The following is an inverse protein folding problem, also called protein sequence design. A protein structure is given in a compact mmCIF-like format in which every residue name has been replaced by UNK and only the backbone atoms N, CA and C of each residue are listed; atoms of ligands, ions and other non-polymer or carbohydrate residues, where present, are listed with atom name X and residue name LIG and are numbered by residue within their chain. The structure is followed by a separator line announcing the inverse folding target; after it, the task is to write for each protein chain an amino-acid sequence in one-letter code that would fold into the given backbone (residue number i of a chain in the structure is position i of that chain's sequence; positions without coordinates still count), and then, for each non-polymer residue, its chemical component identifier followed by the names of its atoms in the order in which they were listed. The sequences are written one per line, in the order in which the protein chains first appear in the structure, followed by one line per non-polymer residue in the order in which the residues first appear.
data_IF_135731354902
#
_entry.id   IF_135731354902
#
_cell.length_a   1.000
_cell.length_b   1.000
_cell.length_c   1.000
_cell.angle_alpha   90.00
_cell.angle_beta   90.00
_cell.angle_gamma   90.00
#
_symmetry.space_group_name_H-M   'P 1'
#
loop_
_entity.id
_entity.type
_entity.pdbx_description
1 polymer ?
#
# COMPACT_ATOMS: atom_id res chain seq x y z
N UNK A 1 -58.16 9.39 43.56
CA UNK A 1 -57.43 10.34 43.61
C UNK A 1 -56.32 9.72 43.86
N UNK A 2 -55.94 8.34 42.89
CA UNK A 2 -54.68 7.97 43.01
C UNK A 2 -53.22 7.86 42.47
N UNK A 3 -52.37 8.15 44.15
CA UNK A 3 -51.43 9.07 44.03
C UNK A 3 -50.59 7.76 43.65
N UNK A 4 -50.14 7.60 42.12
CA UNK A 4 -49.19 7.05 41.34
C UNK A 4 -47.66 7.59 41.53
N UNK A 5 -46.89 7.43 42.89
CA UNK A 5 -45.89 8.06 43.30
C UNK A 5 -44.97 7.09 42.56
N UNK A 6 -44.12 7.17 41.27
CA UNK A 6 -43.58 6.08 40.73
C UNK A 6 -42.44 6.22 41.44
N UNK A 7 -41.75 5.29 42.40
CA UNK A 7 -40.26 5.17 43.17
C UNK A 7 -38.96 5.30 41.96
N UNK A 8 -38.90 6.38 41.76
CA UNK A 8 -37.52 6.79 41.05
C UNK A 8 -36.86 6.57 42.03
N UNK A 9 -36.12 4.84 41.60
CA UNK A 9 -35.03 4.43 42.50
C UNK A 9 -33.44 5.11 41.77
N UNK A 10 -32.91 6.49 41.80
CA UNK A 10 -32.06 6.08 41.74
C UNK A 10 -30.76 6.06 41.66
N UNK A 11 -29.76 5.91 41.08
CA UNK A 11 -28.43 5.05 41.38
C UNK A 11 -27.74 5.08 42.63
N UNK A 12 -27.24 4.51 43.22
CA UNK A 12 -26.28 4.84 44.28
C UNK A 12 -24.85 5.37 43.60
N UNK A 13 -24.20 6.01 44.53
CA UNK A 13 -23.02 6.05 43.97
C UNK A 13 -21.71 5.23 43.74
N UNK A 14 -22.18 4.10 44.42
CA UNK A 14 -21.46 3.06 44.64
C UNK A 14 -21.69 1.94 43.42
N UNK A 15 -22.60 1.89 42.67
CA UNK A 15 -22.98 1.30 41.57
C UNK A 15 -22.21 1.91 40.55
N UNK A 16 -22.58 3.36 40.50
CA UNK A 16 -21.74 4.08 39.57
C UNK A 16 -20.39 3.95 39.41
N UNK A 17 -19.41 3.78 40.28
CA UNK A 17 -18.27 3.72 40.81
C UNK A 17 -17.81 1.88 40.05
N UNK A 18 -18.72 1.36 40.49
CA UNK A 18 -18.08 -0.34 39.93
C UNK A 18 -18.60 -0.82 38.82
N UNK A 19 -19.58 0.22 38.09
CA UNK A 19 -19.59 -0.07 36.77
C UNK A 19 -18.37 0.73 36.06
N UNK A 20 -18.01 1.78 36.19
CA UNK A 20 -16.93 2.62 35.70
C UNK A 20 -15.43 1.48 35.80
N UNK A 21 -15.20 1.11 36.82
CA UNK A 21 -14.47 0.28 37.04
C UNK A 21 -14.25 -1.23 36.48
N UNK A 22 -15.62 -2.09 36.24
CA UNK A 22 -15.43 -2.86 35.48
C UNK A 22 -15.28 -2.61 33.77
N UNK A 23 -15.68 -1.20 33.37
CA UNK A 23 -15.23 -1.16 32.23
C UNK A 23 -14.21 -0.74 31.44
N UNK A 24 -13.30 -0.27 32.75
CA UNK A 24 -11.51 0.31 32.58
C UNK A 24 -11.03 -1.01 32.66
N UNK A 25 -11.71 -2.00 33.40
CA UNK A 25 -10.99 -3.32 32.85
C UNK A 25 -11.24 -4.11 31.77
N UNK A 26 -12.38 -4.12 31.15
CA UNK A 26 -12.88 -4.53 29.68
C UNK A 26 -12.25 -3.94 28.83
N UNK A 27 -12.39 -2.57 28.96
CA UNK A 27 -11.35 -1.60 27.79
C UNK A 27 -10.10 -2.07 27.80
N UNK A 28 -9.31 -2.08 28.68
CA UNK A 28 -8.23 -2.75 28.95
C UNK A 28 -7.90 -3.81 28.23
N UNK A 29 -8.58 -5.43 28.43
CA UNK A 29 -8.54 -6.26 27.60
C UNK A 29 -8.93 -6.26 26.31
N UNK A 30 -9.78 -5.66 26.02
CA UNK A 30 -10.07 -5.03 24.66
C UNK A 30 -9.18 -4.78 23.63
N UNK A 31 -8.44 -3.49 24.34
CA UNK A 31 -7.39 -2.83 23.37
C UNK A 31 -6.01 -3.65 23.10
N UNK A 32 -5.72 -4.88 23.74
CA UNK A 32 -4.68 -5.24 23.52
C UNK A 32 -4.92 -6.16 22.21
N UNK A 33 -6.38 -7.00 22.27
CA UNK A 33 -6.31 -7.50 20.97
C UNK A 33 -6.52 -7.09 19.58
N UNK A 34 -7.43 -5.58 19.57
CA UNK A 34 -7.88 -4.67 18.73
C UNK A 34 -6.58 -4.00 18.11
N UNK A 35 -5.61 -3.89 18.40
CA UNK A 35 -4.39 -2.87 17.83
C UNK A 35 -3.11 -4.16 17.13
N UNK A 36 -2.99 -5.07 17.17
CA UNK A 36 -2.64 -6.46 16.42
C UNK A 36 -3.46 -6.15 14.76
N UNK A 37 -4.74 -6.35 14.50
CA UNK A 37 -5.52 -6.43 14.17
C UNK A 37 -5.60 -5.92 12.96
N UNK A 38 -5.62 -4.56 13.68
CA UNK A 38 -5.90 -3.12 13.20
C UNK A 38 -4.28 -2.50 12.36
N UNK A 39 -3.38 -3.04 13.04
CA UNK A 39 -1.84 -2.75 11.59
C UNK A 39 -1.85 -4.08 11.10
N UNK A 40 -2.28 -5.01 10.97
CA UNK A 40 -2.72 -6.03 10.30
C UNK A 40 -3.57 -5.20 9.10
N UNK A 41 -4.45 -4.99 9.28
CA UNK A 41 -5.39 -4.29 8.39
C UNK A 41 -5.35 -3.11 7.28
N UNK A 42 -4.40 -1.95 8.35
CA UNK A 42 -3.39 -1.14 7.97
C UNK A 42 -2.54 -1.27 6.41
N UNK A 43 -2.00 -2.18 6.87
CA UNK A 43 -0.93 -3.44 6.31
C UNK A 43 -1.34 -3.64 4.70
N UNK A 44 -2.66 -4.69 4.86
CA UNK A 44 -3.20 -4.82 3.78
C UNK A 44 -3.99 -4.27 2.97
N UNK A 45 -4.88 -2.56 3.24
CA UNK A 45 -5.33 -2.02 2.47
C UNK A 45 -3.69 -0.84 2.06
N UNK A 46 -2.47 -1.27 2.33
CA UNK A 46 -1.39 -0.40 1.68
C UNK A 46 -0.83 -1.28 0.38
N UNK A 47 -0.74 -2.37 0.63
CA UNK A 47 -0.66 -3.71 -0.02
C UNK A 47 -1.58 -3.75 -1.77
N UNK A 48 -2.92 -3.33 -1.25
CA UNK A 48 -4.02 -3.46 -2.14
C UNK A 48 -3.18 -1.83 -2.94
N UNK A 49 -3.44 -0.83 -2.14
CA UNK A 49 -2.91 0.82 -2.82
C UNK A 49 -1.75 0.26 -3.89
N UNK A 50 -0.75 -0.59 -2.89
CA UNK A 50 0.37 -0.23 -4.25
C UNK A 50 0.20 -1.33 -5.45
N UNK A 51 -0.67 -2.37 -5.18
CA UNK A 51 -1.13 -3.16 -6.43
C UNK A 51 -1.85 -1.95 -7.48
N UNK A 52 -2.82 -1.32 -7.08
CA UNK A 52 -3.33 -0.27 -7.35
C UNK A 52 -2.32 0.41 -8.45
N UNK A 53 -1.57 0.63 -8.13
CA UNK A 53 -0.53 2.15 -8.58
C UNK A 53 0.58 1.65 -9.61
N UNK A 54 0.56 -0.15 -9.62
CA UNK A 54 1.12 -0.81 -10.52
C UNK A 54 0.06 -0.84 -11.59
N UNK A 55 -0.97 -1.07 -11.46
CA UNK A 55 -1.73 -1.20 -12.73
C UNK A 55 -2.18 0.27 -13.30
N UNK A 56 -2.52 1.50 -12.49
CA UNK A 56 -1.99 2.93 -12.75
C UNK A 56 -0.97 3.01 -13.78
N UNK A 57 0.16 2.52 -13.71
CA UNK A 57 1.64 2.82 -14.31
C UNK A 57 1.95 1.80 -15.66
N UNK A 58 0.89 0.62 -15.28
CA UNK A 58 1.02 -0.01 -16.59
C UNK A 58 0.20 0.62 -17.83
N UNK A 59 -1.42 0.96 -17.30
CA UNK A 59 -2.07 2.22 -17.98
C UNK A 59 -1.48 3.47 -18.38
N UNK A 60 -0.86 3.89 -17.65
CA UNK A 60 0.24 4.91 -18.10
C UNK A 60 1.18 4.93 -19.55
N UNK A 61 1.67 3.77 -19.38
CA UNK A 61 2.96 3.43 -20.14
C UNK A 61 1.90 3.05 -21.82
N UNK A 62 0.97 2.30 -21.19
CA UNK A 62 -0.26 1.65 -22.33
C UNK A 62 -0.68 3.37 -23.08
N UNK A 63 -0.83 4.40 -22.27
CA UNK A 63 -1.34 4.94 -23.39
C UNK A 63 -0.10 6.09 -23.99
N UNK A 64 0.61 5.66 -23.15
CA UNK A 64 1.80 6.73 -23.59
C UNK A 64 2.21 5.90 -24.91
N UNK A 65 2.50 4.69 -25.17
CA UNK A 65 2.41 3.86 -26.62
C UNK A 65 1.54 4.08 -27.64
N UNK A 66 0.25 4.26 -27.32
CA UNK A 66 -0.91 4.92 -28.46
C UNK A 66 -1.08 6.08 -28.36
N UNK A 67 -0.44 7.40 -27.21
CA UNK A 67 -0.11 8.30 -27.99
C UNK A 67 1.05 9.15 -29.06
N UNK A 68 1.86 7.98 -28.55
CA UNK A 68 3.47 8.14 -29.06
C UNK A 68 4.07 9.78 -28.38
N UNK A 69 3.77 9.60 -26.83
CA UNK A 69 4.02 10.48 -26.23
C UNK A 69 5.61 10.33 -25.20
N UNK A 70 6.69 9.36 -26.09
CA UNK A 70 7.71 8.58 -25.85
C UNK A 70 7.39 8.05 -24.24
N UNK A 71 6.33 8.09 -23.41
CA UNK A 71 6.40 7.39 -22.26
C UNK A 71 5.80 5.85 -22.47
N UNK A 72 6.31 5.18 -23.65
CA UNK A 72 5.59 3.99 -23.90
C UNK A 72 6.64 2.64 -22.98
N UNK A 73 6.01 1.50 -23.34
CA UNK A 73 6.79 0.46 -22.52
C UNK A 73 8.05 0.29 -22.84
N UNK A 74 9.51 -0.25 -22.69
CA UNK A 74 10.52 -0.69 -22.79
C UNK A 74 10.42 -1.87 -23.96
N UNK A 75 10.93 -1.20 -24.88
CA UNK A 75 10.50 -2.26 -26.73
C UNK A 75 12.29 -3.66 -26.72
N UNK A 76 12.92 -2.96 -25.80
CA UNK A 76 14.10 -4.37 -25.57
C UNK A 76 14.34 -4.91 -24.64
N UNK A 77 14.64 -6.04 -24.84
CA UNK A 77 14.60 -7.34 -23.75
C UNK A 77 15.72 -6.75 -22.93
N UNK A 78 15.49 -7.04 -21.29
CA UNK A 78 15.79 -6.37 -20.19
C UNK A 78 15.64 -4.80 -20.08
N UNK A 79 14.69 -4.64 -21.90
CA UNK A 79 14.92 -2.82 -21.78
C UNK A 79 14.09 -2.01 -19.95
N UNK A 80 14.27 -1.25 -19.26
CA UNK A 80 13.61 -0.48 -18.10
C UNK A 80 12.97 0.64 -18.35
N UNK A 81 11.61 0.68 -17.65
CA UNK A 81 11.39 2.30 -17.65
C UNK A 81 10.49 2.29 -16.06
N UNK A 82 10.58 3.87 -15.70
CA UNK A 82 10.23 4.16 -14.44
C UNK A 82 9.33 5.40 -14.59
N UNK A 83 8.32 5.27 -13.76
CA UNK A 83 7.49 6.31 -13.82
C UNK A 83 7.43 6.55 -11.91
N UNK A 84 7.53 7.94 -11.96
CA UNK A 84 6.98 8.48 -10.29
C UNK A 84 5.80 8.24 -10.13
N UNK A 85 5.29 7.72 -8.57
CA UNK A 85 4.64 7.87 -8.15
C UNK A 85 3.81 9.46 -8.68
N UNK A 86 4.28 10.58 -7.86
CA UNK A 86 4.16 11.78 -7.86
C UNK A 86 3.68 11.80 -9.22
N UNK A 87 3.70 11.21 -10.29
CA UNK A 87 3.21 11.68 -11.71
C UNK A 87 2.37 10.99 -12.12
N UNK A 88 1.83 9.77 -11.44
CA UNK A 88 0.78 9.08 -12.08
C UNK A 88 -0.37 9.36 -11.07
N UNK A 89 -0.42 10.31 -9.80
CA UNK A 89 -1.11 11.17 -9.33
C UNK A 89 -1.30 12.25 -10.20
N UNK A 90 -0.61 13.25 -10.63
CA UNK A 90 -0.85 14.35 -11.25
C UNK A 90 -1.62 14.32 -12.71
N UNK A 91 -1.80 13.21 -13.28
CA UNK A 91 -1.81 12.54 -14.40
C UNK A 91 -3.57 12.33 -14.16
N UNK A 92 -3.61 12.03 -13.07
CA UNK A 92 -4.95 11.31 -12.55
C UNK A 92 -4.88 9.55 -13.08
N UNK A 93 -4.21 9.26 -13.05
CA UNK A 93 -3.79 7.51 -13.45
C UNK A 93 -4.04 6.90 -12.00
N UNK A 94 -3.51 7.45 -11.01
CA UNK A 94 -3.61 6.92 -9.89
C UNK A 94 -4.47 7.84 -8.72
N UNK A 95 -5.46 7.48 -8.88
CA UNK A 95 -6.19 8.82 -8.09
C UNK A 95 -6.59 8.49 -6.16
N UNK A 96 -6.54 9.75 -6.30
CA UNK A 96 -7.32 9.95 -4.65
C UNK A 96 -5.90 10.23 -3.47
N UNK A 97 -5.17 10.19 -3.39
CA UNK A 97 -3.89 10.18 -2.65
C UNK A 97 -2.95 10.94 -2.34
N UNK A 98 -2.61 12.13 -2.03
CA UNK A 98 -1.94 12.81 -1.64
C UNK A 98 -0.54 12.34 -0.57
N UNK A 99 0.45 13.14 -0.67
CA UNK A 99 1.59 12.58 -0.20
C UNK A 99 1.88 10.73 0.12
N UNK A 100 1.71 10.31 -1.15
CA UNK A 100 2.19 8.84 -1.50
C UNK A 100 3.93 9.52 -2.30
N UNK A 101 4.88 8.81 -1.77
CA UNK A 101 5.98 8.76 -2.68
C UNK A 101 6.88 7.57 -3.14
N UNK A 102 7.32 7.58 -4.34
CA UNK A 102 7.87 6.28 -4.87
C UNK A 102 7.94 6.36 -6.32
N UNK A 103 8.52 5.16 -6.64
CA UNK A 103 8.99 5.11 -7.88
C UNK A 103 8.24 3.30 -8.12
N UNK A 104 7.97 3.68 -9.38
CA UNK A 104 7.62 1.75 -9.84
C UNK A 104 8.45 1.92 -11.38
N UNK A 105 9.19 0.63 -11.55
CA UNK A 105 9.75 0.09 -12.93
C UNK A 105 9.10 -0.33 -13.17
N UNK A 106 9.18 -0.50 -14.93
CA UNK A 106 8.64 -1.21 -15.97
C UNK A 106 9.97 -1.93 -16.23
N UNK A 107 10.35 -3.41 -16.18
CA UNK A 107 11.20 -4.10 -17.40
C UNK A 107 10.37 -5.12 -18.08
N UNK A 108 11.14 -5.44 -19.20
CA UNK A 108 10.15 -6.10 -20.47
C UNK A 108 11.25 -7.84 -20.36
N UNK A 109 10.86 -8.46 -20.31
CA UNK A 109 10.86 -9.83 -20.30
C UNK A 109 10.48 -10.70 -20.94
N UNK A 110 11.09 -11.28 -22.21
CA UNK A 110 10.05 -12.48 -23.26
C UNK A 110 9.32 -11.55 -23.84
N UNK A 111 8.00 -12.07 -23.45
CA UNK A 111 6.84 -11.28 -24.34
C UNK A 111 6.02 -10.19 -23.40
N UNK A 112 6.61 -10.36 -21.81
CA UNK A 112 5.80 -9.40 -21.24
C UNK A 112 6.49 -8.31 -20.50
N UNK A 113 5.81 -8.29 -19.21
CA UNK A 113 6.46 -7.36 -18.66
C UNK A 113 6.49 -6.99 -17.11
N UNK A 114 7.44 -7.20 -16.61
CA UNK A 114 7.46 -7.23 -14.92
C UNK A 114 7.66 -5.84 -14.21
N UNK A 115 7.13 -5.70 -13.06
CA UNK A 115 6.87 -4.13 -12.09
C UNK A 115 7.66 -4.51 -11.00
N UNK A 116 8.72 -3.64 -10.82
CA UNK A 116 9.08 -3.33 -9.52
C UNK A 116 8.53 -1.99 -8.86
N UNK A 117 8.12 -1.77 -7.71
CA UNK A 117 7.40 -1.14 -7.08
C UNK A 117 8.29 -0.60 -5.79
N UNK A 118 8.42 1.02 -5.18
CA UNK A 118 8.92 1.13 -3.74
C UNK A 118 7.91 2.42 -3.88
N UNK A 119 7.38 2.13 -2.89
CA UNK A 119 6.07 3.04 -2.21
C UNK A 119 5.97 3.30 -0.93
N UNK A 120 5.66 4.66 -0.55
CA UNK A 120 5.62 5.13 1.18
C UNK A 120 4.15 6.07 1.16
N UNK A 121 3.43 5.93 1.75
CA UNK A 121 2.44 6.99 2.17
C UNK A 121 2.94 7.35 4.04
N UNK A 122 3.96 8.15 4.17
CA UNK A 122 5.16 8.24 4.99
C UNK A 122 4.93 7.18 6.80
N UNK A 123 4.22 6.67 6.73
CA UNK A 123 4.22 5.40 7.74
C UNK A 123 4.30 3.94 7.49
N UNK A 124 4.33 3.78 6.11
CA UNK A 124 4.28 2.43 6.05
C UNK A 124 4.94 2.35 4.18
N UNK A 125 5.83 1.38 3.87
CA UNK A 125 6.51 1.16 3.16
C UNK A 125 6.37 -0.02 2.56
N UNK A 126 6.49 0.04 0.61
CA UNK A 126 6.75 -1.10 0.21
C UNK A 126 7.91 -1.19 -0.55
N UNK A 127 8.85 -2.09 -0.47
CA UNK A 127 10.56 -1.65 -1.36
C UNK A 127 10.46 -3.04 -2.34
N UNK A 128 10.88 -2.52 -3.35
CA UNK A 128 11.02 -3.81 -4.33
C UNK A 128 10.77 -4.77 -4.62
N UNK A 129 8.95 -4.47 -4.40
CA UNK A 129 8.41 -5.93 -4.66
C UNK A 129 7.38 -5.88 -5.81
N UNK A 130 6.83 -6.53 -5.96
CA UNK A 130 5.58 -6.45 -7.39
C UNK A 130 6.06 -7.94 -8.46
N UNK A 131 7.71 -8.31 -7.84
CA UNK A 131 7.88 -9.55 -8.70
C UNK A 131 8.75 -10.51 -7.94
N UNK A 132 8.92 -11.93 -8.36
CA UNK A 132 9.74 -12.97 -7.91
C UNK A 132 10.57 -13.17 -9.00
N UNK A 133 11.83 -14.05 -8.33
CA UNK A 133 12.75 -14.76 -9.24
C UNK A 133 13.97 -13.42 -9.18
N UNK A 134 15.11 -13.54 -10.76
CA UNK A 134 16.04 -13.36 -10.58
C UNK A 134 16.32 -12.60 -12.18
N UNK A 135 16.94 -11.55 -12.43
CA UNK A 135 17.34 -11.23 -14.81
C UNK A 135 16.29 -11.58 -15.06
N UNK A 136 16.24 -12.69 -16.02
CA UNK A 136 15.16 -12.75 -16.94
C UNK A 136 14.12 -13.72 -16.52
N UNK A 137 14.16 -14.47 -15.84
CA UNK A 137 13.14 -15.53 -14.86
C UNK A 137 12.14 -14.52 -14.27
N UNK A 138 12.35 -13.21 -13.71
CA UNK A 138 11.37 -12.50 -13.21
C UNK A 138 10.05 -13.04 -13.49
N UNK A 139 8.92 -12.46 -12.19
CA UNK A 139 7.68 -13.01 -13.02
C UNK A 139 7.00 -12.20 -11.60
N UNK A 140 5.90 -11.40 -12.67
CA UNK A 140 5.09 -10.05 -11.75
C UNK A 140 4.32 -11.40 -10.50
N UNK A 141 4.29 -10.79 -9.59
CA UNK A 141 3.43 -11.39 -8.16
C UNK A 141 3.14 -9.96 -7.37
N UNK A 142 1.31 -10.12 -6.94
CA UNK A 142 0.96 -9.22 -6.24
C UNK A 142 1.50 -9.23 -5.33
N UNK A 143 1.39 -7.84 -4.70
CA UNK A 143 1.69 -7.43 -3.51
C UNK A 143 0.70 -7.67 -2.24
N UNK A 144 1.22 -8.61 -1.03
CA UNK A 144 0.78 -8.52 -0.01
C UNK A 144 1.60 -8.14 1.25
N UNK A 145 0.04 -7.98 2.05
CA UNK A 145 0.80 -7.19 3.56
C UNK A 145 2.15 -7.45 3.81
N UNK A 146 2.49 -9.19 3.97
CA UNK A 146 3.71 -9.56 4.20
C UNK A 146 5.05 -8.28 4.03
N UNK A 147 4.43 -8.31 2.56
CA UNK A 147 5.57 -6.99 1.82
C UNK A 147 5.92 -5.51 2.34
N UNK A 148 4.80 -5.73 3.22
CA UNK A 148 4.90 -4.41 3.81
C UNK A 148 5.04 -3.75 4.94
N UNK A 149 6.39 -2.93 5.82
CA UNK A 149 6.26 -2.91 6.61
C UNK A 149 6.46 -0.94 6.86
N UNK A 150 7.17 -0.88 8.04
CA UNK A 150 6.74 0.44 8.74
C UNK A 150 7.88 1.27 7.84
N UNK A 151 7.83 2.79 7.84
CA UNK A 151 8.68 3.20 6.84
C UNK A 151 10.09 3.29 7.35
N UNK A 152 11.43 2.94 6.71
CA UNK A 152 12.43 3.56 7.52
C UNK A 152 13.13 4.84 6.92
N UNK A 153 14.31 5.03 7.18
CA UNK A 153 15.14 6.17 6.87
C UNK A 153 15.28 7.02 5.32
N UNK A 154 15.27 5.77 4.27
CA UNK A 154 14.84 5.79 3.80
C UNK A 154 14.38 5.12 2.82
N UNK A 155 13.45 5.28 1.72
CA UNK A 155 13.04 4.28 0.66
C UNK A 155 13.75 3.54 -0.48
N UNK A 156 14.49 2.71 -0.68
CA UNK A 156 15.08 1.94 -1.67
C UNK A 156 14.43 1.95 -2.78
N UNK A 157 15.01 2.99 -3.21
CA UNK A 157 14.17 3.20 -4.81
C UNK A 157 14.49 1.58 -5.44
N UNK A 158 13.82 1.51 -6.81
CA UNK A 158 13.88 -0.23 -7.57
C UNK A 158 14.57 0.92 -8.81
N UNK A 159 15.99 -0.11 -8.67
CA UNK A 159 17.06 0.43 -9.87
C UNK A 159 16.64 -0.33 -11.25
N UNK A 160 16.70 0.65 -12.38
CA UNK A 160 16.50 0.47 -13.53
C UNK A 160 18.26 0.10 -14.10
N UNK A 161 18.59 -1.08 -13.56
CA UNK A 161 19.48 -1.60 -14.01
C UNK A 161 19.47 -2.34 -15.69
N UNK A 162 19.76 -1.53 -16.55
CA UNK A 162 19.97 -2.34 -17.88
C UNK A 162 20.44 -3.69 -17.88
N UNK A 163 20.29 -4.56 -18.53
CA UNK A 163 21.07 -5.69 -18.94
C UNK A 163 22.47 -5.03 -20.03
N UNK A 164 23.88 -5.39 -18.96
CA UNK A 164 24.59 -4.98 -19.97
C UNK A 164 24.85 -5.56 -21.45
N UNK A 165 24.94 -4.67 -22.30
CA UNK A 165 25.10 -5.45 -23.77
C UNK A 165 26.18 -6.64 -23.85
N UNK A 166 25.64 -7.42 -23.71
CA UNK A 166 26.96 -8.63 -24.42
C UNK A 166 26.87 -8.41 -25.73
N UNK A 167 27.82 -7.27 -25.71
CA UNK A 167 28.93 -7.37 -27.46
C UNK A 167 28.73 -8.55 -27.41
N UNK A 168 28.28 -8.41 -29.01
CA UNK A 168 28.64 -10.26 -30.08
C UNK A 168 30.25 -10.58 -29.94
#
# INVERSE_FOLDING_TARGET
MDDNTKNMQGFTLIELLAVIVVLAIVILMASMAVIPRMNEARRQVFAMEANEAINAASSYFMNGEVTGSGDSFPVSEGGCKSVTIEKLINNGDFKGKTGYEGTITVTKIGNGYVYAISMTNGKLAVENAGFTGEGNARKSVDIVADNVHDKGTTLALPTCTAPAQQNP
#
